data_IF_781170094505
#
_entry.id   IF_781170094505
#
_cell.length_a   1.000
_cell.length_b   1.000
_cell.length_c   1.000
_cell.angle_alpha   90.00
_cell.angle_beta   90.00
_cell.angle_gamma   90.00
#
_symmetry.space_group_name_H-M   'P 1'
#
loop_
_entity.id
_entity.type
_entity.pdbx_description
1 polymer ?
#
# COMPACT_ATOMS: atom_id res chain seq x y z
N UNK A 1 -19.99 24.46 8.90
CA UNK A 1 -19.39 24.37 9.98
C UNK A 1 -19.25 22.96 9.97
N UNK A 2 -18.45 22.20 9.91
CA UNK A 2 -17.32 20.87 10.11
C UNK A 2 -17.46 20.34 11.45
N UNK A 3 -18.36 19.97 12.39
CA UNK A 3 -18.72 19.45 13.64
C UNK A 3 -17.36 18.12 13.82
N UNK A 4 -16.57 18.15 14.49
CA UNK A 4 -15.91 16.86 15.00
C UNK A 4 -16.24 16.34 16.66
N UNK A 5 -16.63 15.38 16.42
CA UNK A 5 -16.27 14.50 17.58
C UNK A 5 -15.14 14.45 18.34
N UNK A 6 -14.44 14.65 19.68
CA UNK A 6 -13.67 13.83 20.22
C UNK A 6 -13.06 12.35 19.84
N UNK A 7 -11.70 12.44 18.78
CA UNK A 7 -11.79 11.08 18.33
C UNK A 7 -10.49 10.10 19.72
N UNK A 8 -11.64 9.15 20.07
CA UNK A 8 -10.48 7.84 20.43
C UNK A 8 -9.02 7.33 19.61
N UNK A 9 -8.22 6.49 20.50
CA UNK A 9 -7.13 6.72 19.65
C UNK A 9 -6.83 5.12 19.70
N UNK A 10 -6.43 4.12 18.54
CA UNK A 10 -5.42 3.33 18.54
C UNK A 10 -4.12 3.67 18.61
N UNK A 11 -2.91 3.26 19.12
CA UNK A 11 -1.94 3.09 18.88
C UNK A 11 -1.19 1.78 18.20
N UNK A 12 -0.47 2.02 17.03
CA UNK A 12 0.22 0.49 16.62
C UNK A 12 1.49 1.26 16.75
N UNK A 13 2.25 0.27 17.30
CA UNK A 13 3.79 0.13 17.96
C UNK A 13 4.34 -0.61 16.88
N UNK A 14 5.08 -0.54 15.90
CA UNK A 14 5.74 -1.44 14.66
C UNK A 14 7.06 -0.85 15.10
N UNK A 15 7.52 -2.30 14.81
CA UNK A 15 9.51 -2.65 15.52
C UNK A 15 9.59 -2.98 14.44
N UNK A 16 11.22 -3.17 14.71
CA UNK A 16 12.33 -4.22 13.96
C UNK A 16 12.36 -3.94 12.40
N UNK A 17 12.45 -4.68 11.46
CA UNK A 17 12.85 -4.45 10.09
C UNK A 17 12.13 -5.92 8.96
N UNK A 18 11.63 -4.89 8.03
CA UNK A 18 11.29 -6.16 6.96
C UNK A 18 12.22 -6.41 6.85
N UNK A 19 11.84 -7.90 6.32
CA UNK A 19 12.38 -9.20 5.12
C UNK A 19 12.48 -8.41 4.09
N UNK A 20 13.51 -8.87 3.07
CA UNK A 20 13.35 -8.31 1.47
C UNK A 20 12.44 -8.69 1.05
N UNK A 21 11.48 -7.98 0.29
CA UNK A 21 10.23 -8.45 -0.56
C UNK A 21 8.98 -8.36 0.40
N UNK A 22 9.38 -8.02 1.56
CA UNK A 22 8.07 -7.61 2.34
C UNK A 22 8.28 -5.74 2.19
N UNK A 23 6.94 -5.21 2.37
CA UNK A 23 6.63 -4.10 2.22
C UNK A 23 5.47 -3.19 3.07
N UNK A 24 5.18 -1.85 2.81
CA UNK A 24 4.84 -1.20 3.93
C UNK A 24 3.11 -1.71 3.83
N UNK A 25 3.09 -2.40 2.38
CA UNK A 25 1.40 -3.27 2.47
C UNK A 25 1.30 -4.02 3.11
N UNK A 26 2.30 -5.04 3.47
CA UNK A 26 2.41 -6.14 4.18
C UNK A 26 2.04 -5.69 5.63
N UNK A 27 2.49 -4.39 5.95
CA UNK A 27 2.43 -4.44 7.24
C UNK A 27 1.09 -3.71 7.38
N UNK A 28 0.85 -3.21 6.83
CA UNK A 28 -0.86 -2.59 6.91
C UNK A 28 -2.16 -3.63 6.91
N UNK A 29 -1.93 -4.78 5.83
CA UNK A 29 -2.25 -5.97 5.69
C UNK A 29 -2.83 -6.43 7.17
N UNK A 30 -1.38 -6.95 7.94
CA UNK A 30 -0.98 -7.41 8.99
C UNK A 30 -1.62 -6.63 10.45
N UNK A 31 -1.36 -4.89 10.26
CA UNK A 31 -2.09 -4.20 10.86
C UNK A 31 -3.97 -4.46 11.09
N UNK A 32 -4.91 -4.98 9.88
CA UNK A 32 -6.08 -5.18 9.61
C UNK A 32 -6.09 -6.10 9.69
N UNK A 33 -5.46 -6.73 9.64
CA UNK A 33 -5.90 -8.43 10.05
C UNK A 33 -6.32 -8.63 11.41
N UNK A 34 -5.41 -7.86 12.22
CA UNK A 34 -5.57 -8.40 13.59
C UNK A 34 -6.33 -7.19 14.63
N UNK A 35 -6.99 -6.19 13.81
CA UNK A 35 -7.71 -5.14 14.00
C UNK A 35 -9.12 -5.68 13.58
N UNK A 36 -9.47 -6.00 12.83
CA UNK A 36 -10.54 -6.33 12.10
C UNK A 36 -11.06 -5.18 11.14
N UNK A 37 -11.98 -5.01 10.68
CA UNK A 37 -12.71 -3.82 9.75
C UNK A 37 -13.39 -2.64 10.27
N UNK A 38 -13.73 -3.71 11.91
CA UNK A 38 -14.22 -2.36 12.74
C UNK A 38 -13.38 -2.11 13.90
N UNK A 39 -12.20 -2.65 14.06
CA UNK A 39 -10.99 -2.98 15.10
C UNK A 39 -11.07 -1.14 15.40
N UNK A 40 -11.18 -0.47 14.85
CA UNK A 40 -10.55 1.31 14.95
C UNK A 40 -11.94 2.05 14.50
N UNK A 41 -13.32 1.43 14.69
CA UNK A 41 -14.23 2.47 14.48
C UNK A 41 -14.63 3.51 15.11
N UNK A 42 -14.50 4.78 14.78
CA UNK A 42 -15.18 6.29 15.73
C UNK A 42 -13.58 6.45 16.02
N UNK A 43 -12.24 5.71 15.69
CA UNK A 43 -11.20 6.32 16.01
C UNK A 43 -10.21 6.57 15.41
N UNK A 44 -8.91 7.19 15.60
CA UNK A 44 -8.06 7.51 14.86
C UNK A 44 -7.12 6.69 15.53
N UNK A 45 -6.13 5.62 14.25
CA UNK A 45 -4.87 5.23 14.34
C UNK A 45 -3.87 6.01 14.22
N UNK A 46 -2.90 5.95 15.32
CA UNK A 46 -1.24 6.42 15.10
C UNK A 46 -0.60 4.95 14.82
N UNK A 47 0.19 5.50 14.08
CA UNK A 47 1.71 4.21 13.84
C UNK A 47 3.07 5.43 13.92
N UNK A 48 3.17 4.06 14.78
CA UNK A 48 4.29 4.84 15.95
C UNK A 48 5.59 3.84 16.02
N UNK A 49 6.81 4.05 16.22
CA UNK A 49 7.92 2.80 16.14
C UNK A 49 8.85 2.78 15.15
N UNK A 50 9.86 2.36 15.47
CA UNK A 50 11.54 2.05 14.65
C UNK A 50 10.95 1.69 13.08
N UNK A 51 10.33 0.94 12.99
CA UNK A 51 9.74 0.44 11.75
C UNK A 51 9.05 1.80 11.01
N UNK A 52 8.10 2.33 11.36
CA UNK A 52 7.79 3.55 10.89
C UNK A 52 8.25 4.87 10.61
N UNK A 53 9.41 4.82 11.52
CA UNK A 53 10.36 6.13 11.49
C UNK A 53 11.22 5.93 10.29
N UNK A 54 11.90 4.58 10.37
CA UNK A 54 12.75 4.26 8.61
C UNK A 54 11.84 4.19 7.43
N UNK A 55 10.88 4.32 7.64
CA UNK A 55 10.08 4.15 6.26
C UNK A 55 9.88 5.94 5.81
N UNK A 56 9.86 5.82 3.88
CA UNK A 56 10.20 6.92 3.48
C UNK A 56 8.27 7.39 3.78
N UNK A 57 8.20 8.57 2.92
CA UNK A 57 6.52 8.91 2.98
C UNK A 57 5.62 8.18 2.07
N UNK A 58 6.21 7.86 0.74
CA UNK A 58 5.49 6.40 0.12
C UNK A 58 4.70 5.44 0.84
N UNK A 59 5.69 5.20 1.64
CA UNK A 59 5.23 3.72 2.87
C UNK A 59 4.19 4.21 3.82
N UNK A 60 4.65 5.51 4.40
CA UNK A 60 3.36 6.17 5.39
C UNK A 60 2.65 6.34 5.08
N UNK A 61 2.41 7.03 4.03
CA UNK A 61 0.95 7.36 3.59
C UNK A 61 0.29 5.93 2.71
N UNK A 62 0.70 4.54 2.19
CA UNK A 62 0.38 3.72 2.48
C UNK A 62 -0.63 2.68 3.38
N UNK A 63 0.24 3.10 4.85
CA UNK A 63 -0.35 2.54 6.01
C UNK A 63 -1.19 3.57 6.15
N UNK A 64 -1.41 5.23 6.40
CA UNK A 64 -2.63 5.68 6.83
C UNK A 64 -3.67 5.96 5.56
N UNK A 65 -3.41 5.41 4.57
CA UNK A 65 -4.57 5.17 3.42
C UNK A 65 -5.23 4.37 3.63
N UNK A 66 -4.44 3.13 4.27
CA UNK A 66 -5.91 2.06 4.46
C UNK A 66 -6.16 1.74 6.11
N UNK A 67 -5.90 3.13 6.94
CA UNK A 67 -6.32 2.73 8.27
C UNK A 67 -8.14 2.75 8.17
N UNK A 68 -8.47 3.32 7.28
CA UNK A 68 -10.16 3.25 7.22
C UNK A 68 -10.86 1.82 6.72
N UNK A 69 -9.84 1.01 6.20
CA UNK A 69 -10.13 -0.21 6.19
C UNK A 69 -10.19 -1.26 7.45
N UNK A 70 -9.82 -0.38 8.53
CA UNK A 70 -9.81 -0.79 9.79
C UNK A 70 -11.12 -0.08 10.49
N UNK A 71 -11.30 0.40 9.78
CA UNK A 71 -13.04 1.32 10.63
C UNK A 71 -11.76 2.77 10.88
N UNK A 72 -10.81 2.99 10.93
CA UNK A 72 -10.34 4.10 11.11
C UNK A 72 -10.74 5.04 10.62
N UNK A 73 -11.14 6.26 11.49
CA UNK A 73 -11.57 7.66 11.23
C UNK A 73 -10.61 8.48 10.49
N UNK A 74 -9.18 8.41 10.59
CA UNK A 74 -7.71 8.57 10.08
C UNK A 74 -6.71 7.63 10.34
N UNK A 75 -6.05 7.70 9.42
CA UNK A 75 -4.13 6.72 10.22
C UNK A 75 -3.16 8.67 9.91
N UNK A 76 -2.29 8.17 11.30
CA UNK A 76 -1.27 9.35 11.51
C UNK A 76 0.08 9.19 11.60
N UNK A 77 0.97 9.28 11.20
CA UNK A 77 2.00 9.06 11.03
C UNK A 77 2.90 10.08 11.68
N UNK A 78 3.78 9.91 13.08
CA UNK A 78 4.58 11.15 13.16
C UNK A 78 4.98 12.12 12.19
N UNK A 79 5.44 13.78 12.20
CA UNK A 79 6.28 14.27 11.84
C UNK A 79 8.01 14.16 12.07
N UNK A 80 8.77 13.80 11.16
CA UNK A 80 10.13 13.59 11.25
C UNK A 80 11.08 14.58 10.12
N UNK A 81 11.90 14.21 10.28
CA UNK A 81 12.82 14.73 9.21
C UNK A 81 12.99 14.36 7.73
N UNK A 82 12.42 12.90 7.73
CA UNK A 82 11.68 12.58 5.86
C UNK A 82 10.03 13.18 6.11
N UNK A 83 9.19 13.67 6.59
CA UNK A 83 8.36 14.32 6.74
C UNK A 83 8.33 15.82 6.03
N UNK A 84 9.46 16.41 6.86
CA UNK A 84 9.86 17.47 6.46
C UNK A 84 10.86 17.73 5.13
N UNK A 85 11.43 16.78 5.12
CA UNK A 85 12.08 16.81 3.43
C UNK A 85 11.14 16.73 2.20
N UNK A 86 10.30 15.57 2.27
CA UNK A 86 9.01 15.20 1.44
C UNK A 86 8.37 17.17 1.31
N UNK A 87 8.10 17.35 2.26
CA UNK A 87 7.11 18.88 1.98
C UNK A 87 7.92 20.18 1.42
N UNK A 88 9.07 19.98 1.78
CA UNK A 88 10.45 21.38 1.49
C UNK A 88 9.99 21.98 0.41
N UNK A 89 9.89 21.25 -0.72
CA UNK A 89 9.74 22.29 -1.97
C UNK A 89 8.34 22.98 -1.83
N UNK A 90 7.30 22.79 -0.99
CA UNK A 90 5.85 23.60 -0.78
C UNK A 90 6.26 24.13 0.46
N UNK A 91 7.12 23.87 1.71
CA UNK A 91 6.76 24.69 2.83
C UNK A 91 8.11 25.56 2.65
N UNK A 92 9.07 25.54 2.25
CA UNK A 92 10.77 26.69 2.16
C UNK A 92 10.38 28.06 2.15
N UNK A 93 9.00 28.52 1.46
CA UNK A 93 8.98 30.21 1.92
C UNK A 93 8.40 30.41 2.79
N UNK A 94 7.95 29.13 3.82
CA UNK A 94 7.16 29.30 5.21
C UNK A 94 8.09 29.21 6.66
N UNK A 95 9.28 28.54 6.39
CA UNK A 95 10.45 28.41 7.73
C UNK A 95 11.66 28.74 6.99
N UNK A 96 12.25 29.74 7.90
CA UNK A 96 13.81 29.74 7.64
C UNK A 96 14.37 28.91 7.15
N UNK A 97 14.80 27.16 7.82
CA UNK A 97 15.37 25.89 7.06
C UNK A 97 14.07 24.90 7.47
N UNK A 98 14.83 23.96 7.26
CA UNK A 98 14.06 22.40 7.69
C UNK A 98 14.10 22.02 9.16
N UNK A 99 14.90 22.49 9.71
CA UNK A 99 15.09 22.30 11.14
C UNK A 99 14.16 23.52 11.53
N UNK A 100 13.96 24.75 11.38
CA UNK A 100 12.86 25.43 11.93
C UNK A 100 11.44 24.74 11.62
N UNK A 101 11.37 23.69 10.86
CA UNK A 101 10.05 22.86 10.07
C UNK A 101 9.93 22.14 10.73
N UNK A 102 11.06 21.34 11.21
CA UNK A 102 10.98 20.54 11.73
C UNK A 102 10.55 20.35 13.30
N UNK A 103 11.18 21.73 13.84
CA UNK A 103 10.97 21.81 15.64
C UNK A 103 9.07 22.41 15.12
N UNK A 104 8.79 22.79 14.83
CA UNK A 104 7.22 23.41 14.25
C UNK A 104 6.37 21.79 14.40
N UNK A 105 6.93 20.66 13.50
CA UNK A 105 5.55 19.63 13.15
C UNK A 105 6.37 18.76 14.33
N UNK A 106 7.39 18.87 14.62
CA UNK A 106 7.18 17.71 16.36
C UNK A 106 6.52 18.50 17.90
N UNK A 107 5.83 19.45 17.81
CA UNK A 107 5.09 19.97 18.78
C UNK A 107 3.67 19.20 18.43
N UNK A 108 3.73 18.27 17.41
CA UNK A 108 2.07 17.64 17.09
C UNK A 108 2.39 16.55 17.01
N UNK A 109 3.16 15.85 18.10
CA UNK A 109 3.00 14.38 18.74
C UNK A 109 2.78 14.01 20.05
N UNK A 110 1.78 12.85 20.28
CA UNK A 110 1.63 12.46 21.64
C UNK A 110 1.84 12.34 22.15
N UNK A 111 1.69 13.11 23.99
CA UNK A 111 2.85 13.31 25.13
C UNK A 111 3.02 11.95 25.48
N UNK A 112 3.79 11.88 26.36
CA UNK A 112 4.40 10.63 27.29
C UNK A 112 3.37 9.97 28.16
N UNK A 113 2.17 10.59 28.43
CA UNK A 113 1.26 10.23 29.31
C UNK A 113 -0.06 10.05 28.30
N UNK A 114 -0.17 10.03 27.13
CA UNK A 114 -1.56 10.18 26.16
C UNK A 114 -1.78 8.56 26.54
N UNK A 115 -3.39 8.89 26.54
CA UNK A 115 -4.17 7.49 27.04
C UNK A 115 -4.62 7.10 25.55
N UNK A 116 -4.54 5.85 24.98
CA UNK A 116 -5.18 5.34 24.07
C UNK A 116 -5.94 4.13 24.29
N UNK A 117 -7.08 3.67 24.11
CA UNK A 117 -8.09 2.81 23.83
C UNK A 117 -7.77 1.34 23.39
N UNK A 118 -6.57 1.18 23.21
CA UNK A 118 -5.71 0.05 22.75
C UNK A 118 -4.49 0.43 22.29
N UNK A 119 -3.66 -0.44 22.63
CA UNK A 119 -2.32 -0.53 21.69
C UNK A 119 -1.74 -1.59 21.09
N UNK A 120 -1.38 -1.59 19.73
CA UNK A 120 -0.86 -3.26 19.55
C UNK A 120 0.58 -3.17 18.67
N UNK A 121 1.38 -4.23 19.03
CA UNK A 121 2.51 -4.04 19.31
C UNK A 121 3.00 -5.00 17.75
N UNK A 122 3.46 -4.91 16.64
CA UNK A 122 3.99 -5.55 15.68
C UNK A 122 5.13 -5.45 15.86
N UNK A 123 6.06 -6.46 15.26
CA UNK A 123 7.28 -7.78 14.85
C UNK A 123 7.15 -7.17 13.56
N UNK A 124 8.33 -6.34 12.45
CA UNK A 124 8.29 -6.39 11.13
C UNK A 124 9.03 -7.48 10.62
N UNK A 125 9.84 -7.92 11.57
CA UNK A 125 10.90 -9.41 11.25
C UNK A 125 9.85 -10.02 10.98
N UNK A 126 9.35 -10.43 11.29
CA UNK A 126 7.97 -11.88 11.57
C UNK A 126 6.66 -11.51 10.57
N UNK A 127 6.70 -10.07 9.81
CA UNK A 127 5.44 -10.37 8.82
C UNK A 127 5.87 -10.61 7.49
N UNK A 128 5.34 -11.72 6.80
CA UNK A 128 5.92 -12.25 5.60
C UNK A 128 4.97 -11.27 4.74
N UNK A 129 5.31 -11.25 3.01
CA UNK A 129 4.02 -11.01 2.22
C UNK A 129 2.72 -11.84 2.42
N UNK A 130 2.11 -10.56 2.11
CA UNK A 130 0.81 -10.88 2.68
C UNK A 130 -0.52 -10.79 1.34
N UNK A 131 -1.74 -11.33 1.80
CA UNK A 131 -2.33 -11.57 0.81
C UNK A 131 -4.05 -11.38 1.54
N UNK A 132 -4.81 -10.76 0.76
CA UNK A 132 -6.35 -11.21 1.25
C UNK A 132 -6.99 -12.03 0.49
N UNK A 133 -7.79 -12.49 1.20
CA UNK A 133 -9.10 -13.55 0.43
C UNK A 133 -10.06 -13.31 0.96
N UNK A 134 -11.13 -13.82 0.35
CA UNK A 134 -12.78 -13.57 -0.37
C UNK A 134 -13.08 -12.21 -0.04
N UNK A 135 -13.78 -11.23 0.35
CA UNK A 135 -14.33 -10.20 -0.12
C UNK A 135 -14.10 -8.83 1.28
N UNK A 136 -12.99 -9.29 2.07
CA UNK A 136 -12.82 -8.34 3.39
C UNK A 136 -11.65 -8.13 3.12
N UNK A 137 -10.90 -6.77 3.66
CA UNK A 137 -9.20 -6.61 3.47
C UNK A 137 -8.73 -7.19 5.04
N UNK A 138 -9.74 -7.35 6.09
CA UNK A 138 -9.12 -8.24 7.53
C UNK A 138 -8.43 -9.71 7.28
N UNK A 139 -9.62 -10.32 5.81
CA UNK A 139 -8.95 -11.70 5.76
C UNK A 139 -7.50 -11.27 5.35
N UNK A 140 -6.29 -11.52 5.90
CA UNK A 140 -5.12 -11.86 5.42
C UNK A 140 -4.95 -13.49 5.68
N UNK A 141 -3.73 -13.67 4.70
CA UNK A 141 -2.86 -14.83 5.42
C UNK A 141 -1.46 -14.69 4.49
N UNK A 142 -0.78 -15.34 4.94
CA UNK A 142 0.60 -15.25 4.17
C UNK A 142 0.76 -15.65 2.72
N UNK A 143 0.75 -15.20 1.31
CA UNK A 143 1.18 -15.57 0.20
C UNK A 143 1.49 -16.70 0.01
N UNK A 144 2.40 -17.68 0.81
CA UNK A 144 2.92 -19.02 0.66
C UNK A 144 1.70 -19.69 0.52
N UNK A 145 0.34 -19.32 1.57
CA UNK A 145 -0.91 -20.30 1.51
C UNK A 145 -1.97 -20.34 0.29
N UNK A 146 -1.40 -19.00 -0.57
CA UNK A 146 -2.48 -19.13 -1.53
C UNK A 146 -1.32 -19.36 -3.38
N UNK A 147 0.04 -19.96 -3.03
CA UNK A 147 0.56 -19.94 -3.93
C UNK A 147 -0.02 -21.19 -5.17
N UNK A 148 -0.18 -20.43 -6.03
CA UNK A 148 -0.74 -21.15 -7.27
C UNK A 148 -2.07 -21.29 -7.85
N UNK A 149 -2.82 -20.42 -6.61
CA UNK A 149 -4.12 -19.90 -7.52
C UNK A 149 -4.29 -19.04 -8.28
N UNK A 150 -5.00 -19.65 -9.70
CA UNK A 150 -4.44 -18.74 -11.20
C UNK A 150 -5.27 -17.70 -10.43
N UNK A 151 -5.27 -16.54 -11.36
CA UNK A 151 -5.11 -15.09 -11.54
C UNK A 151 -5.61 -14.63 -13.04
N UNK A 152 -6.70 -13.87 -13.46
CA UNK A 152 -6.63 -13.49 -15.22
C UNK A 152 -6.69 -12.09 -14.77
N UNK A 153 -6.15 -11.20 -13.99
CA UNK A 153 -5.86 -9.95 -13.88
C UNK A 153 -4.59 -9.74 -12.69
N UNK A 154 -3.57 -9.06 -13.34
CA UNK A 154 -3.00 -7.88 -12.47
C UNK A 154 -3.03 -6.96 -12.47
N UNK A 155 -3.21 -6.42 -11.51
CA UNK A 155 -3.38 -4.56 -11.85
C UNK A 155 -2.46 -3.95 -10.77
N UNK A 156 -1.53 -3.23 -11.09
CA UNK A 156 -0.48 -2.38 -9.96
C UNK A 156 -0.93 -0.72 -10.53
N UNK A 157 -1.16 0.13 -9.18
CA UNK A 157 -1.24 1.38 -9.50
C UNK A 157 -2.95 2.12 -9.04
N UNK A 158 -2.36 2.60 -7.45
CA UNK A 158 -3.90 3.39 -6.95
C UNK A 158 -2.88 4.27 -6.01
N UNK A 159 -4.38 4.55 -5.25
CA UNK A 159 -3.43 5.57 -4.26
C UNK A 159 -2.81 5.05 -3.22
N UNK A 160 -2.83 3.78 -3.04
CA UNK A 160 -2.48 2.94 -2.24
C UNK A 160 -0.79 2.71 -2.21
N UNK A 161 -0.41 2.04 -3.48
CA UNK A 161 0.25 1.61 -3.92
C UNK A 161 0.54 1.79 -5.46
N UNK A 162 0.82 3.37 -6.34
CA UNK A 162 1.06 3.29 -7.49
C UNK A 162 2.28 4.30 -7.72
N UNK A 163 3.24 5.02 -6.48
CA UNK A 163 4.21 5.60 -6.77
C UNK A 163 5.51 5.29 -7.08
N UNK A 164 6.39 6.22 -7.48
CA UNK A 164 7.75 5.89 -7.59
C UNK A 164 8.53 4.52 -7.02
N UNK A 165 8.54 4.66 -5.54
CA UNK A 165 9.01 3.37 -5.15
C UNK A 165 8.29 2.11 -5.26
N UNK A 166 6.81 2.52 -5.76
CA UNK A 166 6.43 0.87 -5.54
C UNK A 166 5.99 0.10 -7.24
N UNK A 167 6.88 1.50 -7.89
CA UNK A 167 6.72 1.34 -9.39
C UNK A 167 8.13 0.45 -9.49
N UNK A 168 9.36 0.62 -8.86
CA UNK A 168 10.28 0.91 -8.67
C UNK A 168 10.73 -1.18 -8.31
N UNK A 169 9.94 -1.23 -7.41
CA UNK A 169 9.48 -2.44 -6.80
C UNK A 169 9.15 -3.70 -7.60
N UNK A 170 8.02 -3.41 -8.12
CA UNK A 170 7.37 -4.03 -9.24
C UNK A 170 8.91 -4.51 -10.18
N UNK A 171 8.93 -3.49 -10.93
CA UNK A 171 9.90 -3.31 -12.41
C UNK A 171 10.91 -4.32 -11.91
N UNK A 172 11.38 -4.69 -10.82
CA UNK A 172 12.56 -5.15 -10.17
C UNK A 172 12.34 -6.79 -10.13
N UNK A 173 11.17 -7.05 -10.28
CA UNK A 173 10.48 -8.29 -10.67
C UNK A 173 10.18 -8.57 -11.73
N UNK A 174 10.03 -7.51 -12.85
CA UNK A 174 9.20 -7.98 -13.75
C UNK A 174 10.75 -7.53 -15.29
N UNK A 175 11.94 -6.88 -14.79
CA UNK A 175 13.36 -6.84 -15.74
C UNK A 175 13.19 -8.36 -16.55
N UNK A 176 13.81 -8.42 -17.82
CA UNK A 176 14.08 -9.41 -18.29
C UNK A 176 12.87 -10.50 -17.94
N UNK A 177 11.96 -10.42 -18.01
CA UNK A 177 10.73 -11.64 -17.76
C UNK A 177 9.59 -11.13 -18.55
N UNK A 178 8.88 -12.00 -18.80
CA UNK A 178 7.10 -11.55 -19.53
C UNK A 178 6.36 -12.49 -18.28
N UNK A 179 5.07 -12.00 -18.80
CA UNK A 179 3.84 -11.97 -17.94
C UNK A 179 3.35 -13.19 -18.52
N UNK A 180 2.81 -14.00 -17.63
CA UNK A 180 1.96 -15.08 -18.04
C UNK A 180 0.94 -14.84 -19.13
N UNK A 181 0.66 -16.01 -20.32
CA UNK A 181 -0.33 -15.44 -21.60
C UNK A 181 -1.71 -15.34 -20.86
N UNK A 182 -1.73 -16.18 -19.56
CA UNK A 182 -3.13 -16.20 -19.27
C UNK A 182 -3.27 -15.38 -18.65
N UNK A 183 -2.58 -13.68 -18.49
CA UNK A 183 -2.94 -12.89 -17.36
C UNK A 183 -2.98 -11.34 -18.09
N UNK A 184 -3.96 -10.74 -17.77
CA UNK A 184 -3.97 -9.29 -18.25
C UNK A 184 -3.40 -8.46 -17.46
N UNK A 185 -2.72 -7.89 -17.59
CA UNK A 185 -1.68 -7.19 -16.90
C UNK A 185 -1.70 -5.31 -17.33
N UNK A 186 -2.23 -5.06 -16.11
CA UNK A 186 -2.46 -3.40 -16.24
C UNK A 186 -1.32 -2.49 -15.06
N UNK A 187 -1.18 -1.37 -15.40
CA UNK A 187 -0.13 -0.21 -14.65
C UNK A 187 -1.49 0.91 -14.98
N UNK A 188 -1.28 1.23 -13.36
CA UNK A 188 -2.05 2.93 -13.33
C UNK A 188 -1.10 3.79 -12.21
N UNK A 189 -0.20 4.44 -12.86
CA UNK A 189 0.42 5.48 -12.02
C UNK A 189 0.00 6.39 -11.17
N UNK A 190 0.37 6.74 -10.15
CA UNK A 190 -0.74 7.51 -9.31
C UNK A 190 -0.62 8.94 -10.00
N UNK A 191 -0.25 9.47 -10.31
CA UNK A 191 0.06 10.91 -10.88
C UNK A 191 0.66 11.18 -12.22
N UNK A 192 0.32 12.34 -12.43
CA UNK A 192 1.49 12.54 -14.24
C UNK A 192 2.72 12.82 -13.73
N UNK A 193 3.16 13.19 -12.23
CA UNK A 193 4.30 13.30 -12.08
C UNK A 193 5.18 12.10 -12.28
N UNK A 194 4.35 10.90 -11.36
CA UNK A 194 4.78 9.76 -11.27
C UNK A 194 4.96 9.04 -12.66
N UNK A 195 3.94 9.21 -13.66
CA UNK A 195 4.31 8.42 -14.52
C UNK A 195 5.20 9.13 -15.72
N UNK A 196 5.49 10.50 -15.23
CA UNK A 196 7.07 11.47 -15.94
C UNK A 196 7.97 10.81 -15.43
N UNK A 197 8.38 10.38 -13.73
CA UNK A 197 9.19 10.00 -13.58
C UNK A 197 9.69 8.49 -13.89
N UNK A 198 8.69 7.50 -14.20
CA UNK A 198 8.39 6.67 -14.27
C UNK A 198 9.11 6.52 -15.54
N UNK A 199 8.88 6.87 -16.85
CA UNK A 199 9.23 7.32 -18.22
C UNK A 199 10.80 7.71 -17.94
N UNK A 200 10.79 8.98 -17.26
CA UNK A 200 12.74 9.09 -17.02
C UNK A 200 13.46 8.10 -16.50
N UNK A 201 12.85 7.01 -15.93
CA UNK A 201 13.79 6.12 -15.08
C UNK A 201 13.88 4.93 -16.15
N UNK A 202 13.32 4.80 -16.89
CA UNK A 202 12.83 3.73 -17.94
C UNK A 202 12.39 2.78 -17.39
N UNK A 203 11.43 3.09 -16.54
CA UNK A 203 10.37 1.71 -15.60
C UNK A 203 9.29 1.15 -16.81
N UNK A 204 8.54 2.31 -17.45
CA UNK A 204 7.73 2.31 -18.51
C UNK A 204 8.10 1.13 -19.59
N UNK A 205 9.27 1.41 -20.07
CA UNK A 205 9.67 0.07 -20.83
C UNK A 205 9.75 -1.20 -20.44
N UNK A 206 10.32 -1.25 -18.84
CA UNK A 206 10.26 -2.72 -18.51
C UNK A 206 8.99 -3.24 -18.12
N UNK A 207 7.70 -2.25 -18.13
CA UNK A 207 6.51 -2.84 -17.61
C UNK A 207 5.85 -2.98 -19.11
N UNK A 208 5.90 -2.20 -20.51
CA UNK A 208 5.86 -2.25 -21.66
C UNK A 208 6.58 -3.84 -22.16
N UNK A 209 8.03 -4.14 -22.01
CA UNK A 209 8.23 -5.40 -22.04
C UNK A 209 8.14 -6.47 -21.36
N UNK A 210 7.30 -6.34 -20.31
CA UNK A 210 7.30 -7.69 -19.57
C UNK A 210 5.59 -7.89 -19.97
N UNK A 211 5.03 -6.55 -20.98
CA UNK A 211 3.81 -7.41 -20.87
C UNK A 211 2.59 -6.50 -20.75
N UNK A 212 2.60 -5.23 -19.80
CA UNK A 212 1.55 -4.68 -19.34
C UNK A 212 0.99 -3.49 -19.91
N UNK A 213 -0.27 -3.41 -20.06
CA UNK A 213 -0.99 -2.01 -20.75
C UNK A 213 -1.19 -1.07 -19.41
N UNK A 214 -0.29 -0.14 -20.13
CA UNK A 214 0.17 0.85 -19.45
C UNK A 214 -1.20 2.18 -19.45
N UNK A 215 -1.96 2.41 -18.55
CA UNK A 215 -3.21 3.81 -18.49
C UNK A 215 -1.85 5.04 -17.78
N UNK A 216 -2.69 6.15 -18.72
CA UNK A 216 -3.17 7.10 -17.87
C UNK A 216 -3.07 6.93 -16.25
N UNK A 217 -2.80 8.16 -15.35
CA UNK A 217 -3.00 8.36 -14.21
C UNK A 217 -4.38 8.17 -14.07
N UNK A 218 -5.35 7.24 -13.31
CA UNK A 218 -6.35 7.18 -13.38
C UNK A 218 -7.07 6.34 -11.73
N UNK A 219 -7.59 6.49 -11.32
CA UNK A 219 -8.10 5.60 -10.62
C UNK A 219 -8.66 4.19 -11.34
N UNK A 220 -9.09 4.44 -11.80
CA UNK A 220 -9.50 3.49 -13.09
C UNK A 220 -10.60 2.24 -12.12
N UNK A 221 -9.99 0.84 -12.55
CA UNK A 221 -10.78 -0.41 -11.84
C UNK A 221 -10.33 -0.24 -10.61
N UNK A 222 -10.22 0.62 -9.56
CA UNK A 222 -9.52 0.36 -8.29
C UNK A 222 -10.90 0.80 -7.84
N UNK A 223 -11.75 1.60 -8.55
CA UNK A 223 -13.21 2.46 -7.80
C UNK A 223 -14.71 1.52 -9.53
N UNK A 224 -13.78 0.36 -10.00
CA UNK A 224 -14.83 0.04 -10.34
C UNK A 224 -15.10 0.48 -12.41
N UNK A 225 -14.62 1.26 -12.42
CA UNK A 225 -14.49 1.89 -14.06
C UNK A 225 -12.90 1.90 -15.25
N UNK A 226 -13.36 1.87 -16.33
CA UNK A 226 -12.72 2.09 -17.14
C UNK A 226 -11.52 0.77 -17.63
N UNK A 227 -10.33 0.72 -17.65
CA UNK A 227 -9.34 0.09 -18.03
C UNK A 227 -9.49 -0.98 -16.61
N UNK A 228 -9.54 -2.42 -16.96
CA UNK A 228 -9.20 -3.14 -15.61
C UNK A 228 -10.76 -4.04 -15.08
N UNK A 229 -11.43 -3.33 -15.48
CA UNK A 229 -12.79 -3.41 -14.79
C UNK A 229 -12.80 -5.32 -14.67
N UNK A 230 -13.46 -5.81 -13.39
CA UNK A 230 -13.74 -7.23 -13.63
C UNK A 230 -14.91 -8.01 -14.29
N UNK A 231 -14.69 -9.43 -14.99
CA UNK A 231 -15.93 -9.49 -15.43
C UNK A 231 -16.72 -10.64 -13.93
N UNK A 232 -17.52 -11.45 -14.75
CA UNK A 232 -18.37 -12.19 -13.32
C UNK A 232 -17.10 -13.79 -13.50
N UNK A 233 -16.62 -14.33 -12.49
CA UNK A 233 -15.67 -15.18 -12.24
C UNK A 233 -14.07 -14.70 -12.36
N UNK A 234 -13.74 -13.48 -12.64
CA UNK A 234 -12.65 -13.02 -13.15
C UNK A 234 -12.03 -13.03 -11.64
N UNK A 235 -10.36 -13.26 -11.74
CA UNK A 235 -9.48 -13.64 -10.10
C UNK A 235 -8.62 -11.84 -10.82
N UNK A 236 -8.03 -11.29 -9.59
CA UNK A 236 -7.56 -10.14 -10.02
C UNK A 236 -6.36 -10.12 -8.53
N UNK A 237 -5.44 -10.10 -8.59
CA UNK A 237 -4.23 -9.83 -7.99
C UNK A 237 -4.00 -7.91 -7.77
N UNK A 238 -4.31 -7.49 -6.70
CA UNK A 238 -4.20 -6.00 -7.00
C UNK A 238 -3.65 -5.13 -6.11
N UNK A 239 -2.89 -4.16 -6.24
CA UNK A 239 -2.12 -3.42 -5.68
C UNK A 239 -3.29 -2.58 -4.53
N UNK A 240 -4.70 -2.15 -5.09
CA UNK A 240 -5.47 -1.47 -4.44
C UNK A 240 -6.01 -1.48 -3.14
N UNK A 241 -6.22 -0.93 -2.16
CA UNK A 241 -6.95 -0.96 -1.09
C UNK A 241 -8.38 -1.52 -0.30
N UNK A 242 -9.08 -1.90 -1.20
CA UNK A 242 -10.54 -2.35 -1.35
C UNK A 242 -10.52 -4.12 -2.48
N UNK A 243 -10.89 -4.66 -1.70
CA UNK A 243 -11.37 -5.87 -2.32
C UNK A 243 -13.12 -6.28 -2.05
N UNK A 244 -13.64 -5.88 -1.73
CA UNK A 244 -15.43 -5.84 -1.19
C UNK A 244 -15.80 -6.54 -2.36
N UNK A 245 -17.03 -7.09 -2.31
CA UNK A 245 -17.51 -7.77 -3.85
C UNK A 245 -18.48 -6.47 -4.58
N UNK A 246 -17.81 -6.55 -5.77
CA UNK A 246 -18.25 -5.55 -6.70
C UNK A 246 -17.54 -4.50 -7.03
N UNK A 247 -16.05 -4.22 -6.08
CA UNK A 247 -15.53 -3.20 -5.69
C UNK A 247 -14.83 -2.87 -7.50
N UNK A 248 -13.79 -4.08 -7.53
CA UNK A 248 -13.76 -3.36 -9.50
C UNK A 248 -14.34 -3.89 -10.50
N UNK A 249 -15.34 -4.33 -10.51
CA UNK A 249 -16.23 -5.54 -11.19
C UNK A 249 -17.52 -6.26 -10.58
N UNK A 250 -18.49 -6.45 -11.25
CA UNK A 250 -19.79 -7.61 -10.36
C UNK A 250 -19.25 -9.00 -10.75
N UNK A 251 -19.06 -9.78 -9.73
CA UNK A 251 -18.58 -11.23 -9.87
C UNK A 251 -17.31 -11.34 -10.14
N UNK A 252 -15.96 -10.39 -9.30
CA UNK A 252 -15.07 -10.92 -9.87
C UNK A 252 -14.22 -10.82 -8.40
N UNK A 253 -13.33 -11.46 -7.99
CA UNK A 253 -12.94 -11.69 -6.77
C UNK A 253 -11.51 -11.00 -6.88
N UNK A 254 -11.41 -10.32 -6.09
CA UNK A 254 -9.79 -9.03 -5.92
C UNK A 254 -8.92 -9.59 -4.43
N UNK A 255 -7.35 -10.14 -4.90
CA UNK A 255 -6.60 -10.33 -4.21
C UNK A 255 -5.42 -9.20 -3.75
N UNK A 256 -6.03 -8.89 -2.38
CA UNK A 256 -4.42 -7.36 -2.24
C UNK A 256 -3.64 -7.81 -1.88
N UNK A 257 -2.87 -7.21 -1.95
CA UNK A 257 -1.00 -7.30 -1.85
C UNK A 257 -0.15 -6.49 -2.56
N UNK A 258 1.12 -6.48 -1.94
CA UNK A 258 2.18 -5.35 -2.38
C UNK A 258 2.27 -5.41 -3.72
N UNK A 259 2.98 -4.60 -4.52
CA UNK A 259 3.68 -4.35 -5.86
C UNK A 259 4.13 -5.22 -6.20
N UNK A 260 5.48 -5.91 -5.58
CA UNK A 260 6.21 -6.99 -5.98
C UNK A 260 5.68 -8.10 -5.97
N UNK A 261 4.48 -8.44 -4.94
CA UNK A 261 4.04 -9.78 -4.56
C UNK A 261 3.23 -9.90 -6.14
N UNK A 262 2.76 -8.73 -6.33
CA UNK A 262 1.44 -8.41 -7.54
C UNK A 262 2.64 -8.86 -8.97
N UNK A 263 3.59 -8.39 -9.05
CA UNK A 263 4.09 -8.28 -10.40
C UNK A 263 4.72 -9.92 -10.40
N UNK A 264 5.28 -10.53 -9.35
CA UNK A 264 5.46 -12.43 -9.19
C UNK A 264 4.56 -12.44 -9.48
N UNK A 265 3.16 -12.50 -9.51
CA UNK A 265 1.98 -12.99 -10.16
C UNK A 265 1.65 -13.08 -11.32
N UNK A 266 1.86 -11.76 -11.58
CA UNK A 266 1.82 -11.91 -13.40
C UNK A 266 2.64 -12.14 -14.09
N UNK A 267 4.14 -12.59 -13.89
CA UNK A 267 4.97 -13.30 -14.20
C UNK A 267 4.36 -14.94 -14.24
N UNK A 268 4.37 -15.21 -12.99
CA UNK A 268 3.90 -16.70 -12.88
C UNK A 268 2.04 -17.06 -13.58
N UNK A 269 1.56 -16.39 -13.73
CA UNK A 269 0.15 -16.73 -13.83
C UNK A 269 -0.59 -17.21 -12.83
N UNK A 270 -0.26 -17.22 -11.97
CA UNK A 270 -0.99 -17.51 -10.50
C UNK A 270 0.08 -16.72 -8.95
N UNK A 271 -0.72 -16.66 -7.85
CA UNK A 271 -0.30 -16.02 -6.74
C UNK A 271 0.62 -16.14 -6.46
N UNK A 272 1.78 -15.87 -6.19
CA UNK A 272 3.27 -16.21 -5.83
C UNK A 272 4.12 -14.89 -5.26
N UNK A 273 4.95 -15.67 -4.84
CA UNK A 273 5.97 -15.16 -3.71
C UNK A 273 6.90 -13.93 -4.37
N UNK A 274 7.21 -13.02 -4.24
CA UNK A 274 8.49 -12.29 -4.85
C UNK A 274 9.75 -12.56 -4.38
N UNK A 275 10.39 -12.32 -5.67
CA UNK A 275 11.77 -13.11 -5.94
C UNK A 275 12.64 -12.54 -4.69
N UNK A 276 12.51 -11.43 -4.71
CA UNK A 276 13.58 -11.26 -3.44
C UNK A 276 13.15 -11.64 -1.88
N UNK A 277 12.58 -12.28 -1.55
CA UNK A 277 11.73 -13.03 -0.36
C UNK A 277 12.28 -14.22 -0.03
N UNK A 278 13.01 -14.25 0.70
CA UNK A 278 14.30 -15.74 1.45
C UNK A 278 13.27 -16.42 2.60
N UNK A 279 12.39 -16.03 2.96
CA UNK A 279 11.47 -16.89 4.44
C UNK A 279 10.82 -17.32 4.25
#
# INVERSE_FOLDING_TARGET
>A
VCTFREPRTVKVVASGSLQPGVFAKDVILEIIHQLGVNGATDMVIEFTGDLVDSMNMEERMTLSNMAIEAGGTSGICYPDMTTVNYLWPFIRNEFESKEAALAEYRQWVSDPDAVYEKTLEIDGSKIPPSVTWGYKPDHVKPVSEMVGTKVDQVYIGSCTNGRITDLRAAAAELKGKKIADSVRAILSPATPLVWRQALDEGLIDIFTEAGFCITNPTCGACLGMSNGVLADGEVCAATTNRNFYGRMGKGGIVHLMSPATAAATAVAGEIAVPTAYKG
#
